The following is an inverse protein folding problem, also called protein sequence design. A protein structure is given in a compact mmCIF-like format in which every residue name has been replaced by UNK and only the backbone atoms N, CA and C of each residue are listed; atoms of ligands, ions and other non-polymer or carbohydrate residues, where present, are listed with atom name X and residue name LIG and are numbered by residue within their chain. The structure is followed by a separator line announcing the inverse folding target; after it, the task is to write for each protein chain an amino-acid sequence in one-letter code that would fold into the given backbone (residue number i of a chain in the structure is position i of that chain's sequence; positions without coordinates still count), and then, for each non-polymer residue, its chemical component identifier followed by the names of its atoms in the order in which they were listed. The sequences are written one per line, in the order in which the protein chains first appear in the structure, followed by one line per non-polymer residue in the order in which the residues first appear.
data_IF_379176259701
#
_entry.id   IF_379176259701
#
_cell.length_a   1.000
_cell.length_b   1.000
_cell.length_c   1.000
_cell.angle_alpha   90.00
_cell.angle_beta   90.00
_cell.angle_gamma   90.00
#
_symmetry.space_group_name_H-M   'P 1'
#
loop_
_entity.id
_entity.type
_entity.pdbx_description
1 polymer ?
#
# COMPACT_ATOMS: atom_id res chain seq x y z
N UNK A 1 -10.56 25.32 8.94
CA UNK A 1 -10.32 23.97 9.16
C UNK A 1 -9.27 23.91 10.38
N UNK A 2 -9.24 22.86 10.95
CA UNK A 2 -8.57 22.77 12.45
C UNK A 2 -7.20 22.16 11.58
N UNK A 3 -5.97 22.35 11.38
CA UNK A 3 -4.88 21.38 11.18
C UNK A 3 -4.38 20.52 12.17
N UNK A 4 -4.31 19.12 12.37
CA UNK A 4 -3.58 18.38 13.15
C UNK A 4 -2.55 17.77 12.57
N UNK A 5 -2.40 17.63 10.72
CA UNK A 5 -1.08 17.39 10.18
C UNK A 5 -1.07 18.07 8.70
N UNK A 6 0.09 18.53 8.84
CA UNK A 6 0.99 19.05 7.55
C UNK A 6 1.40 17.96 7.08
N UNK A 7 1.45 17.52 5.73
CA UNK A 7 2.34 16.81 3.99
C UNK A 7 3.21 17.78 4.38
N UNK A 8 4.69 17.82 4.42
CA UNK A 8 5.75 18.21 3.91
C UNK A 8 6.43 17.85 2.83
N UNK A 9 6.16 18.63 1.92
CA UNK A 9 7.04 18.11 0.03
C UNK A 9 7.79 19.22 0.45
N UNK A 10 9.55 17.85 0.25
CA UNK A 10 10.55 19.13 -0.08
C UNK A 10 11.87 18.54 -0.54
N UNK A 11 12.48 19.07 -1.08
CA UNK A 11 14.14 18.50 -1.37
C UNK A 11 15.22 17.74 -0.57
N UNK A 12 15.69 16.82 -1.22
CA UNK A 12 16.57 15.75 -0.66
C UNK A 12 18.09 16.30 -0.51
N UNK A 13 17.88 17.87 -1.63
CA UNK A 13 19.31 18.37 -1.60
C UNK A 13 18.75 19.75 -0.26
N UNK A 14 20.30 19.98 0.21
CA UNK A 14 19.91 21.33 0.80
C UNK A 14 19.79 22.93 -0.16
N UNK A 15 19.85 22.78 -0.98
CA UNK A 15 19.69 23.51 -2.32
C UNK A 15 21.32 24.59 -1.98
N UNK A 16 21.01 25.71 -2.83
CA UNK A 16 22.46 26.61 -3.23
C UNK A 16 22.43 27.89 -2.13
N UNK A 17 21.41 27.94 -1.35
CA UNK A 17 20.96 28.86 -0.75
C UNK A 17 21.00 28.56 0.37
N UNK A 18 21.43 29.04 1.80
CA UNK A 18 21.36 28.47 2.92
C UNK A 18 19.74 28.93 3.40
N UNK A 19 19.16 29.94 3.08
CA UNK A 19 18.03 30.51 3.02
C UNK A 19 17.29 29.34 3.24
N UNK A 20 17.38 28.05 2.57
CA UNK A 20 16.05 27.05 1.92
C UNK A 20 16.39 26.24 3.41
N UNK A 21 17.31 25.59 3.77
CA UNK A 21 17.66 24.85 5.42
C UNK A 21 17.07 25.64 6.27
N UNK A 22 17.28 27.16 6.39
CA UNK A 22 17.11 27.48 7.33
C UNK A 22 15.29 28.13 7.28
N UNK A 23 14.97 27.77 6.38
CA UNK A 23 13.19 28.24 5.96
C UNK A 23 12.51 26.79 6.48
N UNK A 24 13.20 25.47 6.03
CA UNK A 24 12.70 24.45 6.27
C UNK A 24 12.67 24.10 7.51
N UNK A 25 13.84 24.49 8.51
CA UNK A 25 13.95 24.18 10.23
C UNK A 25 12.83 25.12 10.80
N UNK A 26 13.00 26.30 10.45
CA UNK A 26 11.76 27.23 10.64
C UNK A 26 10.35 26.73 10.59
N UNK A 27 9.69 26.24 9.45
CA UNK A 27 8.48 25.77 9.24
C UNK A 27 8.76 24.68 9.98
N UNK A 28 9.30 23.55 10.21
CA UNK A 28 9.61 22.16 11.04
C UNK A 28 8.72 23.03 12.67
N UNK A 29 9.85 23.54 13.13
CA UNK A 29 9.83 24.46 14.95
C UNK A 29 8.51 25.27 14.50
N UNK A 30 7.93 25.66 14.28
CA UNK A 30 6.91 26.22 13.88
C UNK A 30 5.38 25.42 13.57
N UNK A 31 5.61 24.61 12.81
CA UNK A 31 4.13 23.31 12.96
C UNK A 31 4.16 22.79 14.41
N UNK A 32 5.28 22.47 14.89
CA UNK A 32 5.81 21.92 16.76
C UNK A 32 5.25 22.45 17.22
N UNK A 33 5.33 24.43 17.51
CA UNK A 33 5.09 25.09 18.00
C UNK A 33 3.57 25.12 18.17
N UNK A 34 2.47 25.07 17.24
CA UNK A 34 1.02 25.17 16.89
C UNK A 34 0.68 23.40 17.19
N UNK A 35 1.16 22.76 17.98
CA UNK A 35 0.69 21.44 17.79
C UNK A 35 0.14 21.00 16.50
N UNK A 36 0.74 21.14 15.47
CA UNK A 36 0.51 20.64 13.89
C UNK A 36 1.62 19.45 13.91
N UNK A 37 1.03 18.05 13.91
CA UNK A 37 2.04 17.22 13.32
C UNK A 37 2.44 16.90 11.93
N UNK A 38 3.84 16.61 11.50
CA UNK A 38 4.08 16.53 10.28
C UNK A 38 4.27 15.13 9.57
N UNK A 39 3.67 14.84 8.36
CA UNK A 39 3.87 13.94 7.49
C UNK A 39 4.35 13.89 6.26
N UNK A 40 5.56 12.87 5.96
CA UNK A 40 6.42 13.58 5.10
C UNK A 40 7.22 12.03 4.45
N UNK A 41 7.77 12.30 3.59
CA UNK A 41 8.62 11.29 2.55
C UNK A 41 9.84 10.26 3.54
N UNK A 42 9.89 10.64 4.72
CA UNK A 42 10.73 9.60 5.46
C UNK A 42 12.35 9.67 5.27
N UNK A 43 12.77 10.81 4.29
CA UNK A 43 14.01 10.90 4.36
C UNK A 43 14.99 11.88 4.91
N UNK A 44 16.04 11.63 5.28
CA UNK A 44 16.90 12.59 6.78
C UNK A 44 17.72 13.46 5.91
N UNK A 45 18.05 13.49 4.75
CA UNK A 45 18.66 14.39 4.32
C UNK A 45 17.86 15.87 3.24
N UNK A 46 18.36 16.77 3.14
CA UNK A 46 18.22 17.82 2.23
C UNK A 46 17.82 18.72 3.63
N UNK A 47 16.49 19.69 3.00
CA UNK A 47 15.21 19.90 3.28
C UNK A 47 14.79 19.41 4.11
N UNK A 48 13.99 17.98 3.72
CA UNK A 48 13.82 16.84 4.40
C UNK A 48 14.30 16.39 5.79
N UNK A 49 15.39 16.31 6.08
CA UNK A 49 15.96 16.16 7.61
C UNK A 49 15.82 16.92 8.49
N UNK A 50 16.25 19.09 7.45
CA UNK A 50 16.34 19.91 8.45
C UNK A 50 14.41 19.99 8.96
N UNK A 51 13.44 20.03 8.46
CA UNK A 51 11.99 20.08 8.47
C UNK A 51 11.80 19.00 9.86
N UNK A 52 12.67 17.99 9.62
CA UNK A 52 11.88 16.69 10.31
C UNK A 52 12.69 17.01 11.79
N UNK A 53 14.05 17.07 12.12
CA UNK A 53 14.79 17.38 12.58
C UNK A 53 14.25 18.59 13.84
N UNK A 54 14.12 19.48 12.76
CA UNK A 54 13.51 20.83 13.80
C UNK A 54 12.53 21.04 14.31
N UNK A 55 11.25 19.96 13.69
CA UNK A 55 10.66 20.02 14.03
C UNK A 55 10.52 18.52 15.84
N UNK A 56 11.59 17.75 15.76
CA UNK A 56 11.25 16.78 16.64
C UNK A 56 12.12 17.54 17.67
N UNK A 57 13.34 18.48 17.51
CA UNK A 57 13.55 19.03 18.73
C UNK A 57 12.80 20.12 19.46
N UNK A 58 11.91 20.55 18.57
CA UNK A 58 10.65 21.46 18.95
C UNK A 58 9.49 20.42 19.78
N UNK A 59 9.72 19.01 20.05
CA UNK A 59 8.42 18.39 20.67
C UNK A 59 7.69 17.82 19.77
N UNK A 60 7.63 18.39 18.94
CA UNK A 60 6.45 17.48 18.14
C UNK A 60 6.60 16.35 17.42
N UNK A 61 5.42 15.78 16.39
CA UNK A 61 4.97 15.24 15.99
C UNK A 61 5.55 14.56 14.70
N UNK A 62 6.36 13.58 14.37
CA UNK A 62 6.80 13.75 12.53
C UNK A 62 6.77 11.90 11.70
N UNK A 63 6.03 12.02 11.12
CA UNK A 63 5.51 10.60 10.25
C UNK A 63 5.93 10.75 9.19
N UNK A 64 7.35 9.63 8.76
CA UNK A 64 7.51 9.71 7.76
C UNK A 64 6.51 8.31 7.06
N UNK A 65 6.99 8.47 5.51
CA UNK A 65 5.96 7.62 4.68
C UNK A 65 7.38 7.12 3.67
N UNK A 66 8.23 5.65 3.90
CA UNK A 66 9.09 5.62 2.67
C UNK A 66 8.35 3.99 2.12
N UNK A 67 8.56 3.25 1.04
CA UNK A 67 8.69 2.96 0.02
C UNK A 67 9.92 1.65 1.08
N UNK A 68 9.93 0.36 1.11
CA UNK A 68 10.48 -0.52 0.97
C UNK A 68 12.29 -0.75 0.10
N UNK A 69 11.59 -0.71 -1.27
CA UNK A 69 12.91 -0.68 -1.86
C UNK A 69 13.96 1.05 -1.81
N UNK A 70 13.53 1.70 -1.06
CA UNK A 70 14.44 3.28 -1.01
C UNK A 70 14.61 2.91 1.02
N UNK A 71 13.94 2.31 1.43
CA UNK A 71 14.64 2.12 2.56
C UNK A 71 16.01 1.62 2.46
N UNK A 72 16.17 0.65 1.79
CA UNK A 72 17.56 -0.52 1.63
C UNK A 72 18.46 0.42 1.12
N UNK A 73 18.24 1.67 0.26
CA UNK A 73 18.96 2.41 -0.25
C UNK A 73 19.39 3.96 0.40
N UNK A 74 18.26 4.57 1.04
CA UNK A 74 17.74 6.23 1.53
C UNK A 74 18.18 5.74 2.95
N UNK A 75 18.60 6.77 4.05
CA UNK A 75 18.88 6.55 5.28
C UNK A 75 17.84 7.09 5.60
N UNK A 76 16.47 6.18 6.44
CA UNK A 76 15.27 6.53 7.28
C UNK A 76 15.60 7.42 7.85
N UNK A 77 15.00 7.99 8.34
CA UNK A 77 15.13 9.02 9.77
C UNK A 77 14.60 8.07 10.94
N UNK A 78 15.62 7.70 11.69
CA UNK A 78 15.67 6.92 12.99
C UNK A 78 15.03 7.56 14.10
N UNK A 79 15.13 8.87 14.18
CA UNK A 79 15.22 9.65 14.91
C UNK A 79 13.66 10.20 15.05
N UNK A 80 12.65 9.94 13.69
CA UNK A 80 10.93 10.38 14.21
C UNK A 80 9.85 9.80 15.35
N UNK A 81 9.10 10.33 15.26
CA UNK A 81 8.01 9.78 15.55
C UNK A 81 7.30 8.70 15.58
N UNK A 82 7.09 8.38 14.17
CA UNK A 82 6.73 7.39 13.39
C UNK A 82 7.25 7.05 12.09
N UNK A 83 8.13 5.58 11.53
CA UNK A 83 8.00 5.66 10.21
C UNK A 83 7.06 4.56 9.70
N UNK A 84 6.88 4.63 8.60
CA UNK A 84 6.00 3.77 7.72
C UNK A 84 6.53 3.38 6.57
N UNK A 85 6.66 1.77 6.43
CA UNK A 85 7.16 1.09 5.26
C UNK A 85 5.60 0.80 4.45
N UNK A 86 5.76 1.42 3.22
CA UNK A 86 5.62 0.93 2.39
C UNK A 86 5.62 -0.31 1.27
N UNK A 87 5.00 -0.75 0.04
CA UNK A 87 5.56 -2.03 -0.63
C UNK A 87 5.94 -0.82 -2.01
N UNK A 88 5.18 0.25 -2.49
CA UNK A 88 5.26 1.17 -3.42
C UNK A 88 4.90 2.52 -3.32
N UNK A 89 5.54 3.32 -4.03
CA UNK A 89 5.40 5.02 -4.37
C UNK A 89 3.93 5.44 -4.51
N UNK A 90 2.98 4.46 -4.88
CA UNK A 90 1.87 5.05 -4.59
C UNK A 90 1.08 4.74 -3.89
N UNK A 91 1.16 3.92 -2.77
CA UNK A 91 1.22 3.73 -1.50
C UNK A 91 1.22 4.92 -0.73
N UNK A 92 3.11 4.73 -0.61
CA UNK A 92 3.22 5.93 -0.13
C UNK A 92 2.58 7.19 -0.37
N UNK A 93 2.61 8.29 -1.80
CA UNK A 93 1.69 9.42 -1.53
C UNK A 93 -0.08 9.51 -1.12
N UNK A 94 -0.38 8.03 -1.28
CA UNK A 94 -1.81 7.83 -0.87
C UNK A 94 -1.71 7.55 0.65
N UNK A 95 -1.00 7.17 1.30
CA UNK A 95 -0.63 7.09 2.82
C UNK A 95 -0.27 8.69 3.09
N UNK A 96 0.29 9.32 3.01
CA UNK A 96 0.76 10.63 2.78
C UNK A 96 -0.68 11.74 2.77
N UNK A 97 -0.68 11.81 1.70
CA UNK A 97 -2.47 12.10 1.83
C UNK A 97 -3.45 11.82 2.51
N UNK A 98 -3.87 11.14 3.20
CA UNK A 98 -4.56 10.62 4.03
C UNK A 98 -4.19 10.98 5.25
N UNK A 99 -3.46 10.71 5.87
CA UNK A 99 -2.88 10.97 6.75
C UNK A 99 -2.84 12.91 7.44
N UNK A 100 -2.79 13.54 6.28
CA UNK A 100 -2.14 15.29 6.44
C UNK A 100 -3.51 15.70 5.97
N UNK A 101 -3.83 17.10 6.87
CA UNK A 101 -5.04 17.97 6.45
C UNK A 101 -4.90 18.60 5.65
N UNK A 102 -3.32 19.07 5.23
CA UNK A 102 -3.22 20.45 4.44
C UNK A 102 -1.69 19.73 3.85
N UNK A 103 -1.11 20.50 2.45
CA UNK A 103 0.03 20.43 1.59
C UNK A 103 0.74 21.24 1.99
N UNK A 104 2.05 21.53 2.35
CA UNK A 104 2.88 22.19 1.88
C UNK A 104 4.18 21.82 1.30
N UNK A 105 4.36 22.51 0.08
CA UNK A 105 5.81 22.36 -0.62
C UNK A 105 7.20 23.47 -0.32
N UNK A 106 7.96 23.27 0.25
CA UNK A 106 9.56 23.15 0.40
C UNK A 106 9.87 23.61 -1.00
N UNK A 107 11.33 24.34 -1.19
CA UNK A 107 12.06 24.34 -2.22
C UNK A 107 12.45 22.81 -2.59
N UNK A 108 12.55 22.21 -4.39
CA UNK A 108 12.74 20.95 -4.37
C UNK A 108 12.76 20.81 -5.49
N UNK A 109 12.94 19.24 -5.92
CA UNK A 109 13.63 18.88 -7.83
C UNK A 109 12.30 18.26 -7.85
N UNK A 110 12.29 17.75 -8.89
CA UNK A 110 11.37 17.36 -9.70
C UNK A 110 9.77 16.34 -8.58
N UNK A 111 10.46 15.26 -8.06
CA UNK A 111 9.89 14.58 -6.95
C UNK A 111 9.08 15.80 -5.97
N UNK A 112 9.14 16.89 -5.45
CA UNK A 112 9.05 17.91 -4.90
C UNK A 112 7.96 18.37 -5.66
N UNK A 113 8.06 18.57 -6.88
CA UNK A 113 6.95 19.02 -8.41
C UNK A 113 6.25 18.29 -8.63
N UNK A 114 6.75 17.11 -8.22
CA UNK A 114 5.38 15.70 -8.89
C UNK A 114 4.86 15.61 -7.53
N UNK A 115 5.00 15.92 -6.46
CA UNK A 115 4.00 15.46 -5.35
C UNK A 115 2.99 16.71 -4.80
N UNK A 116 3.37 17.56 -5.50
CA UNK A 116 2.74 18.73 -4.86
C UNK A 116 2.04 19.21 -6.18
N UNK A 117 2.09 18.66 -7.55
CA UNK A 117 0.77 18.90 -8.55
C UNK A 117 0.04 18.30 -8.10
N UNK A 118 0.59 17.04 -7.86
CA UNK A 118 -0.49 15.68 -7.43
C UNK A 118 -1.70 16.39 -6.67
N UNK A 119 -1.28 16.43 -5.62
CA UNK A 119 -1.87 16.96 -4.43
C UNK A 119 -3.06 18.13 -4.90
N UNK A 120 -2.07 19.36 -5.39
CA UNK A 120 -3.08 20.46 -6.56
C UNK A 120 -3.63 19.80 -7.37
N UNK A 121 -3.63 18.75 -8.32
CA UNK A 121 -4.73 18.23 -9.32
C UNK A 121 -5.87 17.09 -8.51
N UNK A 122 -5.33 16.45 -7.32
CA UNK A 122 -6.39 15.81 -6.80
C UNK A 122 -7.38 16.76 -6.04
N UNK A 123 -7.19 17.62 -5.18
CA UNK A 123 -8.15 18.92 -4.91
C UNK A 123 -8.87 19.83 -6.03
N UNK A 124 -8.25 19.72 -7.52
CA UNK A 124 -9.07 20.20 -8.89
C UNK A 124 -9.73 19.13 -8.84
N UNK A 125 -9.70 18.09 -9.04
CA UNK A 125 -10.72 16.94 -8.99
C UNK A 125 -11.92 16.35 -8.16
N UNK A 126 -11.66 16.91 -6.91
CA UNK A 126 -12.61 16.57 -6.02
C UNK A 126 -12.21 15.60 -5.50
N UNK A 127 -11.54 15.17 -5.64
CA UNK A 127 -10.46 13.66 -4.71
C UNK A 127 -10.19 14.07 -2.67
N UNK A 128 -10.00 14.82 -2.64
CA UNK A 128 -9.74 15.23 -1.38
C UNK A 128 -10.08 17.01 -1.22
N UNK A 129 -10.36 17.59 -0.40
CA UNK A 129 -10.46 18.88 -0.19
C UNK A 129 -9.85 19.64 1.08
N UNK A 130 -8.50 19.32 0.45
CA UNK A 130 -7.36 19.66 1.16
C UNK A 130 -6.12 21.06 0.66
N UNK A 131 -6.59 22.11 1.94
CA UNK A 131 -5.50 23.16 1.02
C UNK A 131 -3.83 22.58 0.52
N UNK A 132 -3.62 23.47 -0.31
CA UNK A 132 -1.64 23.05 -1.17
C UNK A 132 -0.89 24.47 -0.76
N UNK A 133 -0.26 25.12 -0.58
CA UNK A 133 0.31 25.75 -0.06
C UNK A 133 2.16 25.87 -0.52
N UNK A 134 2.33 26.85 -1.48
CA UNK A 134 3.94 26.89 -1.67
C UNK A 134 4.37 27.74 -0.79
N UNK A 135 5.14 27.51 0.17
CA UNK A 135 6.81 28.05 0.83
C UNK A 135 8.02 28.73 0.11
N UNK A 136 7.59 30.17 -0.52
CA UNK A 136 8.04 30.72 -1.20
C UNK A 136 9.27 31.57 -1.25
N UNK A 137 10.40 30.48 -0.89
CA UNK A 137 11.74 30.98 -0.42
C UNK A 137 12.33 31.43 -1.36
N UNK A 138 13.19 32.81 -1.20
CA UNK A 138 14.21 33.46 -2.04
C UNK A 138 13.23 33.35 -3.59
N UNK A 139 11.85 33.41 -3.52
CA UNK A 139 11.60 33.21 -4.95
C UNK A 139 11.85 32.11 -5.44
N UNK A 140 11.63 31.00 -4.64
CA UNK A 140 12.28 29.67 -5.49
C UNK A 140 10.92 29.39 -6.69
N UNK A 141 9.31 29.18 -5.92
CA UNK A 141 8.63 28.92 -6.70
C UNK A 141 7.68 30.17 -8.24
N UNK A 142 8.73 31.11 -8.29
CA UNK A 142 8.01 32.66 -8.95
C UNK A 142 8.00 31.73 -10.48
N UNK A 143 8.90 30.70 -10.76
CA UNK A 143 8.53 29.88 -12.62
C UNK A 143 7.90 29.02 -12.34
N UNK A 144 6.99 28.07 -11.69
CA UNK A 144 6.21 27.48 -11.33
C UNK A 144 4.72 28.46 -11.45
N UNK A 145 4.95 29.69 -10.37
CA UNK A 145 3.34 30.56 -10.91
C UNK A 145 3.44 31.24 -11.67
N UNK A 146 4.45 31.59 -13.08
CA UNK A 146 4.55 32.04 -14.15
C UNK A 146 3.89 30.99 -15.06
N UNK A 147 3.99 29.84 -14.73
CA UNK A 147 3.73 28.81 -15.59
C UNK A 147 2.19 28.15 -15.62
N UNK A 148 1.87 28.60 -14.15
CA UNK A 148 0.62 28.78 -13.83
C UNK A 148 -0.20 29.41 -14.40
N UNK A 149 -0.08 30.92 -14.56
CA UNK A 149 -0.50 32.12 -15.28
C UNK A 149 -0.42 31.96 -16.53
N UNK A 150 0.38 31.14 -16.81
CA UNK A 150 0.45 30.99 -18.57
C UNK A 150 -0.54 30.11 -18.55
N UNK A 151 -0.53 28.75 -17.95
CA UNK A 151 -1.83 27.68 -18.24
C UNK A 151 -3.49 27.99 -18.39
N UNK A 152 -3.45 29.19 -17.40
CA UNK A 152 -4.85 29.84 -17.23
C UNK A 152 -4.85 31.24 -18.32
N UNK A 153 -4.04 31.91 -19.06
CA UNK A 153 -4.13 31.93 -20.50
C UNK A 153 -4.36 31.90 -21.39
N UNK A 154 -3.91 30.47 -21.49
CA UNK A 154 -3.71 29.69 -22.81
C UNK A 154 -4.90 28.80 -22.39
N UNK A 155 -5.87 28.42 -21.22
CA UNK A 155 -7.08 28.07 -21.04
C UNK A 155 -6.87 26.69 -20.55
N UNK A 156 -5.77 26.04 -19.76
CA UNK A 156 -5.07 24.38 -20.00
C UNK A 156 -5.56 24.33 -18.19
N UNK A 157 -5.97 25.76 -17.78
CA UNK A 157 -6.30 25.46 -16.08
C UNK A 157 -7.11 26.87 -16.06
N UNK A 158 -8.48 26.36 -15.35
CA UNK A 158 -9.27 27.78 -14.80
C UNK A 158 -9.00 28.40 -13.92
N UNK A 159 -9.25 29.27 -13.79
CA UNK A 159 -8.75 30.43 -12.98
C UNK A 159 -9.20 30.61 -11.62
N UNK A 160 -10.45 29.71 -11.30
CA UNK A 160 -10.65 29.30 -10.42
C UNK A 160 -9.46 28.00 -9.59
N UNK A 161 -9.65 27.27 -10.49
CA UNK A 161 -8.14 25.66 -9.79
C UNK A 161 -6.93 26.87 -9.97
N UNK A 162 -6.75 27.63 -10.21
CA UNK A 162 -5.02 28.59 -9.98
C UNK A 162 -5.17 29.03 -8.78
N UNK A 163 -6.31 29.79 -7.69
CA UNK A 163 -6.24 29.59 -6.14
C UNK A 163 -6.12 28.16 -5.49
N UNK A 164 -6.38 27.31 -6.04
CA UNK A 164 -6.17 26.05 -5.11
C UNK A 164 -4.56 26.06 -4.40
N UNK A 165 -3.82 26.74 -4.91
CA UNK A 165 -2.41 26.98 -4.81
C UNK A 165 -1.94 28.26 -4.32
N UNK A 166 -1.92 28.03 -2.34
CA UNK A 166 -1.79 29.06 -2.06
C UNK A 166 -0.40 29.11 -1.88
N UNK A 167 0.64 30.34 -2.28
CA UNK A 167 1.51 30.93 -1.92
C UNK A 167 1.49 31.83 -0.95
N UNK A 168 2.94 31.72 -0.07
CA UNK A 168 3.75 32.75 0.51
C UNK A 168 5.14 32.57 0.97
N UNK A 169 5.42 33.70 0.98
CA UNK A 169 6.97 33.45 1.58
C UNK A 169 7.31 33.34 3.19
N UNK A 170 5.97 33.90 3.85
CA UNK A 170 6.36 33.71 5.17
C UNK A 170 5.55 32.59 5.94
N UNK A 171 5.88 31.28 6.77
CA UNK A 171 5.33 30.00 7.20
C UNK A 171 4.15 30.80 7.94
N UNK A 172 4.33 31.23 8.84
CA UNK A 172 3.30 31.82 9.97
C UNK A 172 1.71 31.98 8.63
N UNK A 173 1.92 32.96 7.78
CA UNK A 173 0.88 33.54 7.40
C UNK A 173 0.52 32.41 6.06
N UNK A 174 1.22 31.48 5.82
CA UNK A 174 1.09 30.25 4.64
C UNK A 174 0.09 29.03 5.92
N UNK A 175 0.57 28.55 6.84
CA UNK A 175 -0.13 28.10 7.66
C UNK A 175 -2.05 28.65 8.32
N UNK A 176 -1.39 30.07 8.32
CA UNK A 176 -3.48 31.22 8.68
C UNK A 176 -4.06 31.02 7.25
N UNK A 177 -3.25 31.12 6.17
CA UNK A 177 -4.15 30.92 4.96
C UNK A 177 -4.39 29.30 4.80
N UNK A 178 -3.81 28.28 5.19
CA UNK A 178 -4.08 26.64 4.99
C UNK A 178 -5.52 26.64 5.61
N UNK A 179 -5.46 27.00 7.01
CA UNK A 179 -6.43 26.52 7.81
C UNK A 179 -7.83 27.71 7.78
N UNK A 180 -7.48 28.84 6.86
CA UNK A 180 -8.74 29.77 6.55
C UNK A 180 -9.16 28.86 5.29
N UNK A 181 -8.63 28.24 4.85
CA UNK A 181 -8.62 28.08 3.23
C UNK A 181 -10.11 27.37 3.16
N UNK A 182 -11.50 27.86 1.87
CA UNK A 182 -12.41 27.30 2.04
C UNK A 182 -12.31 26.83 0.30
N UNK A 183 -12.57 25.77 0.14
CA UNK A 183 -12.21 24.89 -1.54
C UNK A 183 -13.38 25.65 -2.65
N UNK A 184 -12.65 26.14 -3.47
CA UNK A 184 -13.29 26.97 -4.78
C UNK A 184 -14.30 25.87 -5.38
N UNK A 185 -15.71 26.16 -5.51
CA UNK A 185 -16.33 25.54 -6.03
C UNK A 185 -16.13 25.07 -7.30
N UNK A 186 -16.12 23.65 -7.32
CA UNK A 186 -15.21 22.83 -8.67
C UNK A 186 -16.31 23.02 -9.75
N UNK A 187 -15.72 23.18 -10.79
CA UNK A 187 -16.76 23.54 -12.20
C UNK A 187 -16.41 21.71 -12.61
N UNK A 188 -15.91 21.13 -11.86
CA UNK A 188 -16.44 19.17 -12.48
C UNK A 188 -16.39 18.42 -11.10
N UNK A 189 -17.06 18.43 -10.56
CA UNK A 189 -17.06 17.33 -9.40
C UNK A 189 -17.01 15.72 -9.87
N UNK A 190 -16.14 15.40 -9.71
CA UNK A 190 -16.19 13.95 -9.52
C UNK A 190 -17.12 13.24 -8.86
N UNK A 191 -18.14 11.99 -8.65
CA UNK A 191 -19.00 11.43 -7.90
C UNK A 191 -18.04 11.09 -6.92
N UNK A 192 -18.65 10.85 -5.51
CA UNK A 192 -17.98 9.96 -4.21
C UNK A 192 -17.53 8.51 -4.90
N UNK A 193 -18.46 8.41 -5.57
CA UNK A 193 -18.12 6.92 -6.29
C UNK A 193 -16.67 6.62 -7.13
N UNK A 194 -17.02 7.96 -8.21
CA UNK A 194 -15.33 7.88 -8.79
C UNK A 194 -14.50 8.52 -8.59
N UNK A 195 -14.41 9.12 -7.18
CA UNK A 195 -13.51 9.65 -7.16
C UNK A 195 -12.86 8.19 -6.23
N UNK A 196 -14.02 7.48 -5.17
CA UNK A 196 -13.15 6.00 -4.29
C UNK A 196 -12.15 5.10 -5.22
N UNK A 197 -12.88 4.74 -6.32
CA UNK A 197 -12.57 4.38 -7.34
C UNK A 197 -10.59 4.68 -7.92
N UNK A 198 -10.07 5.81 -7.88
CA UNK A 198 -9.45 6.36 -7.74
C UNK A 198 -8.16 6.16 -7.11
N UNK A 199 -8.64 5.58 -5.73
CA UNK A 199 -7.74 5.52 -4.59
C UNK A 199 -7.70 3.78 -3.85
N UNK A 200 -9.29 3.65 -4.52
CA UNK A 200 -9.32 1.70 -4.39
C UNK A 200 -7.47 1.48 -4.86
N UNK A 201 -6.60 0.49 -3.98
CA UNK A 201 -5.78 0.01 -4.47
C UNK A 201 -6.01 -0.91 -5.52
N UNK A 202 -5.21 -0.89 -6.89
CA UNK A 202 -5.61 -1.90 -8.15
C UNK A 202 -6.56 -3.17 -7.10
N UNK A 203 -7.72 -3.21 -7.29
CA UNK A 203 -7.76 -4.83 -6.42
C UNK A 203 -6.38 -5.57 -6.93
N UNK A 204 -6.10 -6.06 -5.80
CA UNK A 204 -5.34 -7.02 -6.09
C UNK A 204 -5.96 -8.25 -7.26
N UNK A 205 -5.01 -8.26 -8.35
CA UNK A 205 -5.90 -9.75 -9.17
C UNK A 205 -6.09 -10.94 -8.23
N UNK A 206 -7.32 -11.41 -8.44
CA UNK A 206 -6.99 -12.71 -7.84
C UNK A 206 -5.66 -13.39 -7.60
N UNK A 207 -4.82 -13.64 -6.82
CA UNK A 207 -3.71 -15.06 -7.21
C UNK A 207 -4.51 -16.41 -7.65
N UNK A 208 -3.83 -16.63 -7.90
CA UNK A 208 -4.16 -18.40 -9.11
C UNK A 208 -3.34 -18.98 -8.15
N UNK A 209 -3.91 -20.15 -7.50
CA UNK A 209 -3.40 -21.22 -6.53
C UNK A 209 -3.76 -22.55 -7.02
N UNK A 210 -3.42 -23.53 -6.51
CA UNK A 210 -3.37 -25.02 -6.69
C UNK A 210 -3.75 -25.79 -5.40
N UNK A 211 -4.78 -26.25 -5.73
CA UNK A 211 -5.10 -27.93 -4.24
C UNK A 211 -4.73 -29.05 -4.68
N UNK A 212 -3.28 -30.29 -4.64
CA UNK A 212 -3.51 -31.36 -4.57
C UNK A 212 -3.95 -32.13 -3.93
N UNK A 213 -5.25 -32.62 -4.35
CA UNK A 213 -6.06 -33.70 -3.65
C UNK A 213 -5.67 -34.86 -4.16
N UNK A 214 -4.56 -35.48 -2.71
CA UNK A 214 -4.33 -36.96 -2.56
C UNK A 214 -5.37 -37.92 -2.21
N UNK A 215 -5.75 -38.70 -2.69
CA UNK A 215 -6.83 -39.72 -1.98
C UNK A 215 -6.28 -41.12 -2.27
N UNK A 216 -6.17 -41.53 -1.16
CA UNK A 216 -5.57 -43.01 -1.18
C UNK A 216 -6.55 -44.12 -0.25
N UNK A 217 -6.93 -45.01 -0.69
CA UNK A 217 -7.75 -46.03 0.48
C UNK A 217 -9.19 -44.89 0.78
N UNK A 218 -9.70 -44.24 0.11
CA UNK A 218 -10.58 -44.01 0.78
C UNK A 218 -10.40 -42.75 1.79
N UNK A 219 -9.15 -42.08 1.97
CA UNK A 219 -8.30 -41.26 3.07
C UNK A 219 -7.96 -39.75 1.62
N UNK A 220 -8.17 -38.83 2.49
CA UNK A 220 -7.67 -37.54 1.95
C UNK A 220 -6.57 -37.43 2.88
N UNK A 221 -4.91 -37.00 1.88
CA UNK A 221 -4.07 -36.27 2.58
C UNK A 221 -4.51 -34.55 3.33
N UNK A 222 -4.60 -34.21 4.08
CA UNK A 222 -4.47 -32.92 5.10
C UNK A 222 -3.36 -32.53 5.90
N UNK A 223 -2.39 -31.46 5.67
CA UNK A 223 -1.54 -30.45 6.61
C UNK A 223 -2.48 -29.60 7.35
N UNK A 224 -1.73 -29.41 8.73
CA UNK A 224 -2.55 -28.66 9.25
C UNK A 224 -1.67 -27.02 9.20
N UNK A 225 -2.36 -25.80 8.95
CA UNK A 225 -1.82 -24.80 8.19
C UNK A 225 -1.12 -23.94 9.87
N UNK A 226 0.17 -23.70 9.71
CA UNK A 226 0.56 -22.37 10.56
C UNK A 226 0.68 -21.08 10.25
N UNK A 227 0.80 -20.98 8.64
CA UNK A 227 1.45 -19.72 8.21
C UNK A 227 -0.10 -18.73 8.74
N UNK A 228 0.08 -17.28 8.49
CA UNK A 228 -0.50 -16.16 8.70
C UNK A 228 -1.69 -16.35 7.98
N UNK A 229 -1.67 -16.87 6.93
CA UNK A 229 -2.88 -16.91 6.11
C UNK A 229 -3.32 -18.39 6.49
N UNK A 230 -5.10 -18.48 6.83
CA UNK A 230 -5.85 -19.67 7.47
C UNK A 230 -4.88 -20.42 8.69
N UNK A 231 -4.01 -20.09 9.40
CA UNK A 231 -3.28 -20.70 10.80
C UNK A 231 -4.29 -21.42 11.29
N UNK A 232 -4.09 -22.83 11.55
CA UNK A 232 -5.04 -23.43 12.86
C UNK A 232 -5.96 -24.49 11.76
N UNK A 233 -6.15 -24.10 10.16
CA UNK A 233 -6.82 -24.90 9.45
C UNK A 233 -6.45 -25.95 8.63
N UNK A 234 -7.33 -27.39 8.59
CA UNK A 234 -6.70 -28.53 7.63
C UNK A 234 -6.79 -28.60 5.61
N UNK A 235 -5.66 -28.05 4.67
CA UNK A 235 -6.04 -27.95 3.61
C UNK A 235 -4.93 -29.15 3.00
N UNK A 236 -4.86 -29.36 1.68
CA UNK A 236 -4.20 -30.30 1.35
C UNK A 236 -2.98 -29.24 0.74
N UNK A 237 -1.88 -30.04 0.48
CA UNK A 237 -0.84 -29.42 -0.17
C UNK A 237 -1.33 -28.59 -1.37
N UNK A 238 -0.36 -27.21 -1.66
CA UNK A 238 -0.67 -26.62 -2.42
C UNK A 238 -0.08 -25.18 -2.10
N UNK A 239 0.03 -24.23 -3.21
CA UNK A 239 0.47 -23.00 -3.47
C UNK A 239 -0.26 -22.04 -4.54
N UNK A 240 0.95 -21.32 -4.69
CA UNK A 240 0.46 -20.21 -5.73
C UNK A 240 0.75 -20.96 -7.40
N UNK A 241 0.87 -20.49 -8.54
CA UNK A 241 0.78 -21.17 -9.29
C UNK A 241 1.89 -19.93 -10.21
N UNK A 242 3.13 -20.22 -10.83
CA UNK A 242 4.39 -19.82 -11.31
C UNK A 242 3.76 -19.09 -12.45
N UNK A 243 4.58 -18.07 -12.98
CA UNK A 243 4.18 -17.46 -14.28
C UNK A 243 4.67 -18.60 -15.51
N UNK A 244 4.06 -18.74 -16.55
CA UNK A 244 3.86 -19.75 -17.19
C UNK A 244 4.08 -21.17 -16.70
N UNK A 245 3.96 -21.59 -15.25
CA UNK A 245 3.59 -22.58 -15.09
C UNK A 245 1.84 -23.24 -15.31
N UNK A 246 2.04 -24.73 -15.94
CA UNK A 246 0.54 -25.26 -15.80
C UNK A 246 0.68 -25.94 -14.73
N UNK A 247 -0.87 -25.06 -14.05
CA UNK A 247 -1.76 -25.71 -13.28
C UNK A 247 -1.72 -27.49 -12.17
N UNK A 248 -1.43 -28.29 -13.20
CA UNK A 248 -1.73 -29.53 -13.13
C UNK A 248 -0.03 -30.17 -12.61
N UNK A 249 0.96 -28.98 -13.21
CA UNK A 249 2.64 -29.27 -12.85
C UNK A 249 2.78 -28.70 -11.25
N UNK A 250 1.76 -27.72 -10.83
CA UNK A 250 2.18 -26.62 -9.94
C UNK A 250 2.01 -27.67 -8.70
N UNK A 251 0.72 -28.21 -9.35
CA UNK A 251 -0.30 -29.14 -8.13
C UNK A 251 0.95 -30.53 -7.87
N UNK A 252 2.03 -31.15 -8.71
CA UNK A 252 2.52 -31.67 -7.99
C UNK A 252 3.85 -31.60 -7.95
N UNK A 253 4.51 -30.38 -8.09
CA UNK A 253 5.83 -29.41 -7.51
C UNK A 253 5.43 -29.00 -5.96
N UNK A 254 4.13 -28.46 -5.93
CA UNK A 254 3.94 -28.36 -4.35
C UNK A 254 3.73 -29.30 -3.53
N UNK A 255 2.71 -30.29 -4.28
CA UNK A 255 2.39 -31.76 -3.33
C UNK A 255 4.30 -32.67 -2.92
N UNK A 256 5.19 -32.76 -4.24
CA UNK A 256 6.38 -33.00 -3.40
C UNK A 256 7.37 -31.98 -2.91
N UNK A 257 7.66 -30.54 -2.98
CA UNK A 257 8.10 -29.90 -1.93
C UNK A 257 7.70 -29.33 -0.49
N UNK A 258 6.32 -29.64 -0.28
CA UNK A 258 5.62 -29.82 0.86
C UNK A 258 5.72 -31.05 1.73
N UNK A 259 5.51 -32.47 0.85
CA UNK A 259 4.92 -33.51 1.45
C UNK A 259 6.22 -34.68 0.85
N UNK A 260 7.08 -34.36 0.48
CA UNK A 260 7.96 -35.49 -0.22
C UNK A 260 7.57 -36.53 -1.33
N UNK A 261 6.54 -36.17 -1.09
CA UNK A 261 5.65 -36.97 -2.22
C UNK A 261 5.61 -36.93 -3.44
N UNK A 262 6.00 -38.16 -4.51
CA UNK A 262 5.59 -37.46 -6.46
C UNK A 262 4.44 -38.11 -6.67
N UNK A 263 3.44 -37.06 -7.59
CA UNK A 263 2.53 -37.98 -8.19
C UNK A 263 2.70 -38.29 -9.73
N UNK A 264 2.26 -39.15 -10.44
CA UNK A 264 2.63 -39.62 -11.82
C UNK A 264 1.59 -38.65 -12.19
N UNK A 265 0.45 -38.12 -12.25
CA UNK A 265 -0.35 -37.11 -13.18
C UNK A 265 -1.18 -36.44 -11.90
N UNK A 266 -1.46 -35.28 -12.37
CA UNK A 266 -2.25 -34.34 -11.80
C UNK A 266 -3.95 -33.91 -12.94
N UNK A 267 -5.22 -34.52 -12.40
CA UNK A 267 -6.09 -34.34 -13.16
C UNK A 267 -7.12 -33.25 -12.90
N UNK A 268 -7.58 -32.38 -13.71
CA UNK A 268 -8.39 -30.97 -12.78
C UNK A 268 -10.20 -31.55 -12.46
N UNK A 269 -10.22 -31.01 -11.16
CA UNK A 269 -11.43 -31.41 -10.27
C UNK A 269 -12.15 -30.10 -10.52
N UNK A 270 -11.57 -28.84 -10.42
CA UNK A 270 -12.73 -28.23 -10.21
C UNK A 270 -12.28 -26.75 -9.98
N UNK A 271 -12.70 -25.57 -9.67
CA UNK A 271 -11.94 -24.84 -8.70
C UNK A 271 -13.19 -24.02 -7.92
N UNK A 272 -12.51 -23.23 -7.10
CA UNK A 272 -13.41 -22.18 -5.69
C UNK A 272 -12.60 -20.81 -6.18
N UNK A 273 -13.33 -19.98 -6.01
CA UNK A 273 -13.06 -18.21 -5.50
C UNK A 273 -13.34 -17.59 -4.38
N UNK A 274 -11.79 -17.59 -3.97
CA UNK A 274 -12.11 -17.65 -1.93
C UNK A 274 -12.04 -16.01 -1.69
N UNK A 275 -12.34 -15.06 -1.16
CA UNK A 275 -12.17 -13.20 -0.77
C UNK A 275 -12.17 -13.83 0.82
N UNK A 276 -10.56 -13.37 1.42
CA UNK A 276 -10.60 -13.11 2.38
C UNK A 276 -10.27 -11.73 3.03
N UNK A 277 -11.47 -11.00 3.25
CA UNK A 277 -11.76 -9.43 3.60
C UNK A 277 -10.21 -8.93 4.32
N UNK A 278 -10.11 -9.98 5.88
CA UNK A 278 -8.76 -9.16 6.97
C UNK A 278 -8.02 -9.24 6.74
N UNK A 279 -7.46 -10.28 5.19
CA UNK A 279 -6.17 -10.44 4.53
C UNK A 279 -5.90 -9.72 3.27
N UNK A 280 -7.17 -9.33 2.80
CA UNK A 280 -7.08 -8.33 1.49
C UNK A 280 -6.54 -9.24 0.57
N UNK A 281 -7.18 -10.30 0.24
CA UNK A 281 -6.72 -11.55 -0.67
C UNK A 281 -7.77 -11.90 -0.99
N UNK A 282 -7.64 -12.49 -2.86
CA UNK A 282 -8.44 -13.14 -3.00
C UNK A 282 -7.96 -14.36 -4.34
N UNK A 283 -8.48 -15.39 -3.37
CA UNK A 283 -8.05 -16.39 -4.48
C UNK A 283 -8.61 -17.51 -5.25
N UNK A 284 -8.51 -17.16 -6.72
CA UNK A 284 -8.96 -18.55 -7.55
C UNK A 284 -7.94 -19.93 -7.28
N UNK A 285 -8.89 -21.25 -6.18
CA UNK A 285 -8.08 -21.96 -6.46
C UNK A 285 -8.43 -23.08 -6.91
N UNK A 286 -7.26 -23.64 -8.24
CA UNK A 286 -7.82 -24.74 -9.15
C UNK A 286 -7.13 -26.42 -8.34
N UNK A 287 -8.39 -26.77 -8.28
CA UNK A 287 -8.16 -28.14 -7.12
C UNK A 287 -7.72 -29.34 -8.75
N UNK A 288 -6.67 -30.17 -8.31
CA UNK A 288 -5.98 -31.46 -8.86
C UNK A 288 -5.84 -32.61 -8.02
N UNK A 289 -6.74 -33.46 -8.44
CA UNK A 289 -7.01 -34.67 -8.04
C UNK A 289 -5.15 -35.17 -8.56
N UNK A 290 -4.25 -35.61 -7.39
CA UNK A 290 -2.87 -36.49 -8.07
C UNK A 290 -3.13 -38.07 -7.94
N UNK A 291 -2.81 -38.68 -9.02
CA UNK A 291 -2.77 -39.92 -8.99
C UNK A 291 -1.41 -40.97 -8.67
N UNK A 292 -1.32 -41.86 -8.31
CA UNK A 292 0.41 -42.87 -8.49
C UNK A 292 0.83 -42.15 -7.49
N UNK A 293 0.04 -41.55 -6.46
CA UNK A 293 1.20 -41.33 -5.47
C UNK A 293 1.46 -42.17 -4.45
N UNK A 294 2.86 -42.57 -4.10
CA UNK A 294 3.47 -43.84 -3.36
C UNK A 294 4.35 -43.15 -1.89
N UNK A 295 4.42 -43.81 -1.08
CA UNK A 295 4.89 -43.76 0.30
C UNK A 295 4.45 -43.10 1.02
N UNK A 296 5.19 -42.39 2.10
CA UNK A 296 3.91 -41.09 3.24
C UNK A 296 4.83 -40.07 3.33
N UNK A 297 4.03 -39.09 3.56
CA UNK A 297 4.69 -37.60 4.12
C UNK A 297 5.18 -37.45 4.96
N UNK A 298 6.08 -36.76 4.30
CA UNK A 298 7.18 -36.26 5.39
C UNK A 298 7.50 -34.33 5.62
N UNK A 299 6.88 -34.06 7.14
CA UNK A 299 6.52 -32.74 6.53
C UNK A 299 7.73 -31.92 6.20
N UNK A 300 8.07 -31.23 4.99
CA UNK A 300 9.25 -30.63 4.61
C UNK A 300 9.40 -28.70 4.90
N UNK A 301 7.93 -28.70 5.08
CA UNK A 301 8.23 -27.27 5.46
C UNK A 301 7.63 -26.73 6.83
N UNK A 302 8.13 -27.20 7.71
CA UNK A 302 7.43 -26.91 9.48
C UNK A 302 6.99 -25.61 9.81
N UNK A 303 7.71 -24.75 8.96
CA UNK A 303 7.40 -23.24 9.47
C UNK A 303 5.97 -22.57 8.48
N UNK A 304 5.37 -23.68 7.64
CA UNK A 304 3.87 -23.81 6.96
C UNK A 304 2.83 -24.30 7.34
N UNK A 305 3.45 -26.31 7.89
CA UNK A 305 2.70 -27.15 8.05
C UNK A 305 3.40 -27.36 9.31
N UNK A 306 2.12 -27.82 9.86
CA UNK A 306 2.53 -28.61 11.38
C UNK A 306 2.65 -30.31 11.11
N UNK A 307 1.86 -30.75 10.70
CA UNK A 307 1.68 -32.37 10.38
C UNK A 307 1.09 -32.70 9.19
N UNK A 308 1.34 -33.52 8.77
CA UNK A 308 0.30 -34.12 7.97
C UNK A 308 -0.50 -35.63 8.32
N UNK A 309 -2.08 -35.51 7.83
CA UNK A 309 -2.76 -36.65 7.92
C UNK A 309 -3.48 -37.20 7.62
N UNK A 310 -4.03 -38.27 7.40
CA UNK A 310 -4.93 -38.96 6.53
C UNK A 310 -6.03 -39.42 7.07
N UNK A 311 -7.19 -38.33 6.34
CA UNK A 311 -8.92 -38.43 7.04
C UNK A 311 -9.72 -39.39 6.00
N UNK A 312 -10.40 -39.53 6.64
CA UNK A 312 -11.66 -40.66 5.55
C UNK A 312 -12.38 -39.70 4.94
N UNK A 313 -12.88 -39.90 3.85
CA UNK A 313 -13.23 -38.69 3.19
C UNK A 313 -14.80 -38.83 3.79
N UNK A 314 -15.61 -39.97 3.93
CA UNK A 314 -16.46 -39.30 4.73
C UNK A 314 -16.77 -39.19 6.14
N UNK A 315 -15.46 -38.82 7.44
CA UNK A 315 -15.07 -38.32 8.49
C UNK A 315 -14.13 -37.59 8.12
N UNK A 316 -14.09 -36.19 7.41
CA UNK A 316 -13.47 -35.21 7.40
C UNK A 316 -13.47 -34.29 8.56
N UNK A 317 -12.47 -33.54 9.04
CA UNK A 317 -12.47 -32.22 9.89
C UNK A 317 -13.91 -31.52 9.69
N UNK A 318 -13.89 -31.45 10.76
CA UNK A 318 -15.58 -30.12 10.71
C UNK A 318 -15.36 -28.59 10.13
N UNK A 319 -16.03 -28.32 9.32
CA UNK A 319 -16.12 -27.40 8.21
C UNK A 319 -15.34 -26.29 8.74
N UNK A 320 -15.43 -25.93 10.19
CA UNK A 320 -14.97 -24.67 10.37
C UNK A 320 -13.86 -24.44 10.69
N UNK A 321 -12.91 -26.31 10.92
CA UNK A 321 -11.32 -26.34 10.54
C UNK A 321 -10.94 -26.60 9.37
N UNK A 322 -11.82 -26.79 8.60
CA UNK A 322 -11.40 -26.96 6.88
C UNK A 322 -11.04 -25.43 6.40
N UNK A 323 -9.70 -25.32 5.90
CA UNK A 323 -9.53 -24.06 5.09
C UNK A 323 -10.59 -23.96 3.79
N UNK A 324 -10.29 -22.58 3.76
CA UNK A 324 -11.72 -22.27 2.61
C UNK A 324 -11.91 -22.43 1.69
N UNK A 325 -10.63 -22.99 0.48
CA UNK A 325 -11.03 -23.29 -0.63
C UNK A 325 -11.54 -25.10 -0.66
N UNK A 326 -11.00 -25.80 0.42
CA UNK A 326 -11.26 -26.86 0.92
C UNK A 326 -12.76 -27.22 1.46
N UNK A 327 -13.00 -25.85 2.04
CA UNK A 327 -15.04 -25.90 2.42
C UNK A 327 -15.15 -25.89 1.47
N UNK A 328 -15.07 -24.96 0.62
CA UNK A 328 -16.02 -24.60 -0.63
C UNK A 328 -15.99 -25.82 -1.89
N UNK A 329 -15.08 -26.33 -1.76
CA UNK A 329 -15.22 -28.00 -2.94
C UNK A 329 -15.85 -28.72 -2.47
N UNK A 330 -15.71 -28.68 -1.25
CA UNK A 330 -16.63 -29.98 -0.20
C UNK A 330 -18.33 -29.56 -0.60
N UNK A 331 -18.69 -28.71 -0.12
CA UNK A 331 -20.08 -27.73 -0.27
C UNK A 331 -20.55 -27.96 -2.13
N UNK A 332 -19.79 -28.04 -2.95
CA UNK A 332 -20.05 -27.85 -4.22
C UNK A 332 -19.96 -29.41 -4.67
N UNK A 333 -19.80 -30.34 -3.93
CA UNK A 333 -20.46 -31.41 -3.98
C UNK A 333 -19.14 -32.43 -4.29
N UNK A 334 -17.79 -32.24 -3.47
CA UNK A 334 -16.60 -32.98 -4.20
C UNK A 334 -16.36 -33.98 -2.61
N UNK A 335 -15.98 -34.68 -2.46
CA UNK A 335 -15.98 -35.86 -3.41
C UNK A 335 -17.46 -36.51 -3.72
N UNK A 336 -17.62 -36.49 -5.50
CA UNK A 336 -18.98 -36.82 -5.67
C UNK A 336 -18.78 -38.29 -4.92
N UNK A 337 -20.44 -38.73 -3.88
CA UNK A 337 -20.54 -39.63 -3.22
C UNK A 337 -21.23 -40.87 -4.56
#
# INVERSE_FOLDING_TARGET
MQLRRVCVYAGSNPGADPAYVAAAARLGTLLAQRGIGIVYGGGQVGLMGAVADAAMIAGGEVIGVLPRALDEREIGHPGITELRVVESMHERKALMAELADAFVALPGGLGTLEELVEAATWSQLGIHDKPVGLLDVARYWHELEQLLDHAVRERFLRGENRRLVLRSADAGLLLDQLAAWERPRPGTQLSRDAAAHLFEPVPRAPSVGVSALVVRDGKLLLGLRRGAHGAGTWAPPGGAVDAGEEPAATALRELEEETGLAGASAGAVGFTSDVFPADRQHWITLHHRVAGVVGEPVNREPHRCERWEWFALDALPPAAELFAPLRALIERGWPAR
#
